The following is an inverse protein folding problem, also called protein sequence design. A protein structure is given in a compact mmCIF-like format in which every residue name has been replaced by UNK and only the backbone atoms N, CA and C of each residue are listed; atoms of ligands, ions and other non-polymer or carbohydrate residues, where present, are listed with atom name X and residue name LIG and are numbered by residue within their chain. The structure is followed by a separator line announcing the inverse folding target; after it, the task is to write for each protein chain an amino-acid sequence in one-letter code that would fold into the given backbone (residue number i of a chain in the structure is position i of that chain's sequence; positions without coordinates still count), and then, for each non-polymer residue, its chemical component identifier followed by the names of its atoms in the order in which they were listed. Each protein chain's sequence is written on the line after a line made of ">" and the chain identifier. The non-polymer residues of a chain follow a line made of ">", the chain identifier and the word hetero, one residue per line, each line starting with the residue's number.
data_IF_600750763207
#
_entry.id   IF_600750763207
#
_cell.length_a   1.000
_cell.length_b   1.000
_cell.length_c   1.000
_cell.angle_alpha   90.00
_cell.angle_beta   90.00
_cell.angle_gamma   90.00
#
_symmetry.space_group_name_H-M   'P 1'
#
loop_
_entity.id
_entity.type
_entity.pdbx_description
1 polymer ?
#
# COMPACT_ATOMS: atom_id res chain seq x y z
N UNK A 1 -3.17 6.25 -3.27
CA UNK A 1 -1.91 5.56 -2.98
C UNK A 1 -2.78 4.41 -1.94
N UNK A 2 -2.63 2.71 -1.81
CA UNK A 2 -3.27 2.47 -0.63
C UNK A 2 -2.28 1.28 -0.64
N UNK A 3 -1.77 0.98 0.50
CA UNK A 3 -0.29 0.37 0.65
C UNK A 3 -1.20 -0.78 2.24
N UNK A 4 -0.98 -1.96 1.49
CA UNK A 4 -1.42 -3.32 2.34
C UNK A 4 -0.51 -3.18 2.97
N UNK A 5 0.22 -3.34 4.30
CA UNK A 5 1.30 -4.05 5.25
C UNK A 5 1.23 -4.46 6.31
N UNK A 6 1.57 -5.48 7.10
CA UNK A 6 1.29 -5.41 8.26
C UNK A 6 3.12 -5.19 8.58
N UNK A 7 3.40 -3.47 9.47
CA UNK A 7 5.14 -3.76 9.38
C UNK A 7 5.68 -3.88 10.56
N UNK A 8 4.52 -5.02 11.67
CA UNK A 8 5.01 -5.57 13.49
C UNK A 8 4.99 -6.77 12.70
N UNK A 9 4.07 -7.56 12.21
CA UNK A 9 4.01 -9.09 12.29
C UNK A 9 4.38 -9.43 10.66
N UNK A 10 5.21 -8.57 9.92
CA UNK A 10 5.63 -8.76 8.44
C UNK A 10 6.50 -9.89 8.54
N UNK A 11 6.15 -10.91 7.62
CA UNK A 11 7.21 -12.55 7.72
C UNK A 11 8.17 -12.21 7.13
N UNK A 12 8.20 -10.93 5.62
CA UNK A 12 8.98 -10.26 4.85
C UNK A 12 10.54 -10.05 4.77
N UNK A 13 9.72 -9.04 6.60
CA UNK A 13 10.93 -7.75 7.04
C UNK A 13 10.26 -6.78 6.12
N UNK A 14 10.25 -6.65 4.37
CA UNK A 14 9.56 -5.26 3.58
C UNK A 14 8.94 -4.36 4.02
N UNK A 15 7.48 -4.74 4.84
CA UNK A 15 6.20 -3.97 5.28
C UNK A 15 6.60 -2.97 6.13
N UNK A 16 7.78 -2.53 6.79
CA UNK A 16 8.03 -1.81 7.80
C UNK A 16 8.91 -1.04 6.92
N UNK A 17 10.00 -1.14 6.11
CA UNK A 17 10.87 0.23 5.34
C UNK A 17 9.93 0.26 4.73
N UNK A 18 8.73 -0.11 3.45
CA UNK A 18 8.16 0.52 2.72
C UNK A 18 7.52 1.14 3.27
N UNK A 19 6.33 1.06 4.42
CA UNK A 19 5.42 1.52 5.14
C UNK A 19 5.94 2.85 5.72
N UNK A 20 7.49 3.08 6.19
CA UNK A 20 8.35 4.21 6.27
C UNK A 20 8.53 5.23 4.96
N UNK A 21 9.03 4.55 3.94
CA UNK A 21 8.89 5.10 2.41
C UNK A 21 7.73 5.55 2.23
N UNK A 22 6.84 5.13 2.40
CA UNK A 22 5.26 5.33 1.50
C UNK A 22 5.03 6.74 2.86
N UNK A 23 5.52 7.05 4.40
CA UNK A 23 5.34 7.78 4.90
C UNK A 23 6.00 9.19 4.54
N UNK A 24 7.11 9.09 3.90
CA UNK A 24 7.76 10.09 3.24
C UNK A 24 7.35 10.56 2.15
N UNK A 25 6.98 9.38 1.36
CA UNK A 25 6.46 9.89 0.19
C UNK A 25 4.81 10.78 0.12
N UNK A 26 4.17 10.09 1.36
CA UNK A 26 3.07 11.54 1.83
C UNK A 26 3.43 12.76 2.25
N UNK A 27 4.11 12.93 3.30
CA UNK A 27 4.96 14.37 3.62
C UNK A 27 5.38 15.13 1.74
N UNK A 28 5.71 14.90 1.04
CA UNK A 28 6.22 15.24 -0.10
C UNK A 28 5.28 15.69 -1.15
N UNK A 29 3.99 14.78 -0.89
CA UNK A 29 3.50 14.41 -2.19
C UNK A 29 1.54 14.48 -2.04
N UNK A 30 1.86 15.65 -0.66
CA UNK A 30 -0.02 15.24 -0.36
C UNK A 30 -0.90 16.45 -0.98
N UNK A 31 -0.54 16.87 -1.57
CA UNK A 31 -0.95 17.84 -2.79
C UNK A 31 -0.93 17.20 -4.26
N UNK A 32 -0.70 15.88 -4.18
CA UNK A 32 -0.99 15.19 -5.38
C UNK A 32 -1.81 13.51 -5.35
N UNK A 33 -1.54 13.23 -4.26
CA UNK A 33 -2.55 11.87 -3.86
C UNK A 33 -2.98 11.72 -2.67
N UNK A 34 -3.69 11.43 -1.79
CA UNK A 34 -4.25 10.74 -1.05
C UNK A 34 -3.28 9.29 -0.58
N UNK A 35 -2.24 8.96 0.93
CA UNK A 35 -1.81 8.01 1.24
C UNK A 35 -2.64 7.22 2.50
N UNK A 36 -3.12 5.92 1.87
CA UNK A 36 -3.52 5.14 2.92
C UNK A 36 -3.11 3.91 3.41
N UNK A 37 -2.48 3.63 4.81
CA UNK A 37 -2.18 2.17 5.01
C UNK A 37 -3.14 1.59 5.28
N UNK A 38 -3.12 0.16 5.05
CA UNK A 38 -4.20 -0.74 5.55
C UNK A 38 -3.81 -1.44 6.12
N UNK A 39 -3.59 -1.55 7.21
CA UNK A 39 -2.77 -3.08 8.55
C UNK A 39 -4.42 -4.11 7.79
N UNK A 40 -3.12 -5.44 7.63
CA UNK A 40 -3.50 -6.83 7.03
C UNK A 40 -4.73 -7.36 8.18
N UNK A 41 -4.03 -7.25 9.54
CA UNK A 41 -4.66 -7.61 10.78
C UNK A 41 -5.75 -6.53 11.17
N UNK A 42 -6.68 -7.32 11.86
CA UNK A 42 -7.81 -6.82 12.62
C UNK A 42 -7.49 -6.66 14.11
N UNK A 43 -6.97 -8.37 14.11
CA UNK A 43 -6.62 -8.42 15.18
C UNK A 43 -5.75 -10.30 15.37
N UNK A 44 -4.34 -9.61 15.39
CA UNK A 44 -3.54 -10.87 14.81
C UNK A 44 -3.34 -11.73 15.91
N UNK A 45 -3.83 -11.79 17.46
CA UNK A 45 -3.68 -13.03 18.02
C UNK A 45 -4.73 -13.65 17.73
N UNK A 46 -5.71 -13.30 16.75
CA UNK A 46 -6.94 -14.40 16.62
C UNK A 46 -7.43 -14.42 15.55
N UNK A 47 -5.83 -13.90 14.74
CA UNK A 47 -6.00 -14.17 13.20
C UNK A 47 -7.20 -13.45 12.15
N UNK A 48 -7.29 -12.54 13.23
CA UNK A 48 -8.69 -11.90 12.40
C UNK A 48 -8.11 -10.93 11.23
N UNK A 49 -8.58 -11.11 10.04
CA UNK A 49 -8.07 -10.35 8.68
C UNK A 49 -8.53 -8.86 8.82
N UNK A 50 -8.40 -7.82 8.60
CA UNK A 50 -9.40 -6.78 7.92
C UNK A 50 -9.78 -6.89 6.72
N UNK A 51 -11.48 -6.25 6.79
CA UNK A 51 -11.86 -6.50 5.81
C UNK A 51 -12.10 -6.31 4.50
N UNK A 52 -10.91 -5.38 4.44
CA UNK A 52 -10.58 -4.15 3.08
C UNK A 52 -9.82 -5.54 2.89
N UNK A 53 -8.52 -5.94 3.79
CA UNK A 53 -7.63 -6.73 3.31
C UNK A 53 -8.34 -8.22 2.38
N UNK A 54 -9.29 -8.67 3.53
CA UNK A 54 -9.73 -9.67 3.11
C UNK A 54 -10.24 -9.71 2.04
N UNK A 55 -10.96 -8.69 1.72
CA UNK A 55 -12.13 -8.23 0.53
C UNK A 55 -11.29 -8.13 -1.27
N UNK A 56 -10.20 -7.22 -0.76
CA UNK A 56 -9.42 -6.69 -2.00
C UNK A 56 -7.25 -7.99 -2.67
N UNK A 57 -7.18 -8.52 -1.11
CA UNK A 57 -6.06 -8.94 -1.42
C UNK A 57 -5.83 -10.28 -1.19
N UNK A 58 -6.50 -10.99 -0.28
CA UNK A 58 -6.97 -12.30 0.15
C UNK A 58 -7.41 -13.01 -0.63
N UNK A 59 -8.73 -12.38 -1.24
CA UNK A 59 -9.21 -13.20 -2.35
C UNK A 59 -8.29 -12.93 -3.96
N UNK A 60 -7.62 -12.30 -4.39
CA UNK A 60 -6.83 -12.39 -5.31
C UNK A 60 -5.70 -13.49 -5.45
N UNK A 61 -5.73 -14.32 -4.39
CA UNK A 61 -4.70 -15.39 -4.50
C UNK A 61 -2.90 -15.57 -4.45
N UNK A 62 -2.76 -13.69 -4.21
CA UNK A 62 -1.70 -13.32 -4.21
C UNK A 62 -0.81 -12.82 -2.80
N UNK A 63 -1.66 -13.45 -1.75
CA UNK A 63 -1.21 -13.66 -0.40
C UNK A 63 -0.14 -13.22 0.17
N UNK A 64 0.59 -12.17 -0.24
CA UNK A 64 2.18 -11.77 0.40
C UNK A 64 2.36 -10.17 0.57
N UNK A 65 2.69 -9.86 1.15
CA UNK A 65 2.24 -8.60 1.66
C UNK A 65 4.31 -7.78 1.37
N UNK A 66 4.18 -6.84 1.43
CA UNK A 66 3.53 -5.90 1.22
C UNK A 66 3.01 -6.06 -0.50
N UNK A 67 1.45 -5.07 -0.37
CA UNK A 67 0.83 -4.69 -1.51
C UNK A 67 0.79 -2.79 -1.95
N UNK A 68 0.79 -2.56 -2.86
CA UNK A 68 0.94 -0.94 -3.16
C UNK A 68 -0.07 -0.93 -4.68
N UNK A 69 -1.11 0.12 -4.26
CA UNK A 69 -1.98 0.21 -5.48
C UNK A 69 -1.80 1.98 -5.73
N UNK A 70 -1.84 2.17 -7.08
CA UNK A 70 -2.66 3.69 -7.14
C UNK A 70 -4.38 3.67 -8.04
N UNK A 71 -4.93 4.22 -7.01
CA UNK A 71 -6.03 3.93 -7.25
C UNK A 71 -6.45 5.50 -7.88
N UNK A 72 -7.53 5.62 -9.31
CA UNK A 72 -7.58 6.79 -9.99
C UNK A 72 -9.13 7.60 -8.92
N UNK A 73 -9.28 8.92 -9.30
CA UNK A 73 -10.61 9.46 -8.61
C UNK A 73 -12.05 8.60 -8.95
N UNK A 74 -12.15 8.00 -10.03
CA UNK A 74 -13.22 7.61 -10.57
C UNK A 74 -13.12 5.81 -9.21
N UNK A 75 -12.05 5.36 -8.86
CA UNK A 75 -12.24 4.22 -8.11
C UNK A 75 -11.45 3.36 -9.05
N UNK A 76 -11.06 3.07 -9.86
CA UNK A 76 -9.93 2.35 -10.79
C UNK A 76 -8.32 1.91 -10.13
N UNK A 77 -8.34 1.24 -10.52
CA UNK A 77 -6.74 0.52 -9.97
C UNK A 77 -5.77 0.80 -11.10
N UNK A 78 -5.19 2.07 -11.37
CA UNK A 78 -4.26 2.71 -12.26
C UNK A 78 -2.85 1.92 -12.51
N UNK A 79 -2.16 1.33 -11.15
CA UNK A 79 -1.24 0.92 -11.04
C UNK A 79 -0.87 -0.52 -9.86
N UNK A 80 -0.51 -1.21 -9.95
CA UNK A 80 -0.28 -2.04 -8.82
C UNK A 80 1.33 -2.62 -8.53
N UNK A 81 1.96 -2.11 -7.23
CA UNK A 81 3.60 -2.72 -7.33
C UNK A 81 3.03 -4.03 -6.51
N UNK A 82 4.14 -5.25 -6.65
CA UNK A 82 3.86 -6.18 -6.04
C UNK A 82 5.32 -6.15 -4.66
N UNK A 83 5.01 -7.24 -3.94
CA UNK A 83 6.14 -7.59 -2.85
C UNK A 83 7.06 -6.91 -2.30
N UNK A 84 7.82 -6.42 -3.26
CA UNK A 84 8.80 -5.13 -3.00
C UNK A 84 8.46 -3.97 -4.20
N UNK A 85 7.82 -3.09 -4.15
CA UNK A 85 7.69 -2.20 -4.63
C UNK A 85 9.17 -1.38 -5.02
N UNK A 86 8.88 -0.81 -6.49
CA UNK A 86 10.50 -0.17 -6.71
C UNK A 86 9.71 1.46 -6.69
N UNK A 87 10.76 1.85 -5.44
CA UNK A 87 10.41 3.06 -4.44
C UNK A 87 10.82 4.30 -5.74
N UNK A 88 11.82 4.02 -6.31
CA UNK A 88 11.50 5.29 -7.40
C UNK A 88 11.12 5.33 -8.64
N UNK A 89 10.33 3.98 -9.15
CA UNK A 89 8.93 3.67 -9.82
C UNK A 89 7.92 4.26 -9.18
N UNK A 90 7.42 4.50 -8.28
CA UNK A 90 6.34 4.61 -7.52
C UNK A 90 6.17 6.19 -7.45
N UNK A 91 7.69 7.15 -7.20
CA UNK A 91 8.09 8.59 -6.93
C UNK A 91 7.86 9.02 -8.38
N UNK A 92 8.68 8.42 -9.04
CA UNK A 92 8.21 8.92 -11.00
C UNK A 92 6.61 8.77 -11.43
N UNK A 93 6.13 7.68 -10.81
CA UNK A 93 4.81 8.06 -10.63
C UNK A 93 3.91 9.15 -10.40
N UNK A 94 4.74 9.11 -9.10
CA UNK A 94 3.66 10.58 -8.22
C UNK A 94 3.78 11.76 -9.06
N UNK A 95 5.40 12.02 -9.85
CA UNK A 95 5.62 13.38 -10.36
C UNK A 95 5.17 13.79 -11.37
N UNK A 96 4.48 12.59 -12.11
CA UNK A 96 3.51 12.92 -13.45
C UNK A 96 1.99 13.80 -12.62
N UNK A 97 1.47 12.97 -11.71
CA UNK A 97 0.22 13.66 -11.49
C UNK A 97 0.30 15.46 -11.35
N UNK A 98 -1.37 15.50 -11.62
CA UNK A 98 -0.74 17.34 -11.24
C UNK A 98 -1.13 17.28 -9.99
N UNK A 99 -0.48 18.03 -9.93
CA UNK A 99 -0.68 19.07 -8.19
C UNK A 99 -1.88 19.57 -7.98
N UNK A 100 -2.86 19.53 -6.94
CA UNK A 100 -4.10 20.00 -6.83
C UNK A 100 -4.46 21.75 -6.35
#
# INVERSE_FOLDING_TARGET
>A
MVLFATPVWCKSRFCGPITEAMADLAQQYDDRAAFIHVEVWRDYESRELNDAYDAWVNKADEGREPWLFAVGSDGVVEQRWDNVPDLDAVESWLQQLPAS
#
